data_IF_431061393614
#
_entry.id   IF_431061393614
#
_cell.length_a   1.000
_cell.length_b   1.000
_cell.length_c   1.000
_cell.angle_alpha   90.00
_cell.angle_beta   90.00
_cell.angle_gamma   90.00
#
_symmetry.space_group_name_H-M   'P 1'
#
loop_
_entity.id
_entity.type
_entity.pdbx_description
1 polymer ?
#
# COMPACT_ATOMS: atom_id res chain seq x y z
N UNK A 1 -18.18 -20.68 -4.67
CA UNK A 1 -16.55 -21.20 -4.47
C UNK A 1 -16.02 -22.36 -3.73
N UNK A 2 -17.18 -22.75 -3.25
CA UNK A 2 -16.35 -24.06 -1.81
C UNK A 2 -16.22 -25.17 -2.80
N UNK A 3 -15.72 -25.31 -3.99
CA UNK A 3 -15.49 -26.35 -4.99
C UNK A 3 -13.88 -25.91 -5.88
N UNK A 4 -13.72 -24.99 -4.90
CA UNK A 4 -12.09 -25.02 -5.21
C UNK A 4 -10.87 -24.71 -3.98
N UNK A 5 -10.35 -25.31 -3.97
CA UNK A 5 -9.33 -25.80 -2.97
C UNK A 5 -8.39 -24.20 -2.22
N UNK A 6 -8.03 -24.22 -1.65
CA UNK A 6 -7.79 -22.51 -0.37
C UNK A 6 -6.02 -22.42 -1.70
N UNK A 7 -5.84 -23.27 -1.71
CA UNK A 7 -4.18 -23.66 -2.73
C UNK A 7 -4.13 -23.00 -4.46
N UNK A 8 -5.58 -22.97 -4.95
CA UNK A 8 -6.07 -22.52 -5.95
C UNK A 8 -6.79 -21.56 -5.81
N UNK A 9 -7.72 -20.82 -5.03
CA UNK A 9 -7.84 -19.65 -4.58
C UNK A 9 -6.77 -18.79 -4.34
N UNK A 10 -5.87 -18.94 -3.52
CA UNK A 10 -4.54 -18.60 -2.99
C UNK A 10 -3.28 -18.53 -4.67
N UNK A 11 -3.80 -19.52 -5.53
CA UNK A 11 -2.49 -18.71 -6.60
C UNK A 11 -3.35 -18.07 -7.67
N UNK A 12 -4.81 -17.96 -7.80
CA UNK A 12 -5.56 -16.97 -8.32
C UNK A 12 -5.17 -15.58 -7.83
N UNK A 13 -5.41 -15.48 -6.73
CA UNK A 13 -5.29 -13.92 -6.08
C UNK A 13 -4.01 -13.43 -6.29
N UNK A 14 -2.66 -14.49 -5.96
CA UNK A 14 -1.63 -13.88 -5.93
C UNK A 14 -1.12 -13.39 -7.10
N UNK A 15 -1.78 -13.73 -8.20
CA UNK A 15 -1.49 -13.55 -9.65
C UNK A 15 -2.19 -11.81 -9.71
N UNK A 16 -3.28 -11.79 -9.58
CA UNK A 16 -3.72 -10.49 -9.16
C UNK A 16 -3.21 -9.41 -8.61
N UNK A 17 -2.92 -9.93 -7.48
CA UNK A 17 -2.00 -9.04 -6.26
C UNK A 17 -0.35 -8.59 -7.18
N UNK A 18 -0.34 -10.11 -7.66
CA UNK A 18 1.78 -9.46 -8.32
C UNK A 18 1.30 -8.47 -9.96
N UNK A 19 0.54 -8.47 -10.45
CA UNK A 19 0.07 -7.47 -11.77
C UNK A 19 -0.56 -6.56 -10.54
N UNK A 20 -1.35 -5.95 -10.11
CA UNK A 20 -1.45 -4.95 -8.71
C UNK A 20 -0.08 -4.16 -8.85
N UNK A 21 0.76 -5.12 -8.03
CA UNK A 21 1.86 -4.61 -7.23
C UNK A 21 3.04 -3.89 -8.65
N UNK A 22 3.48 -5.06 -9.58
CA UNK A 22 3.51 -4.09 -10.97
C UNK A 22 2.87 -2.39 -11.44
N UNK A 23 1.43 -2.62 -11.48
CA UNK A 23 1.38 -1.36 -11.62
C UNK A 23 1.34 -0.10 -10.48
N UNK A 24 1.58 -0.44 -9.44
CA UNK A 24 1.79 0.40 -8.39
C UNK A 24 3.46 0.92 -8.49
N UNK A 25 4.35 -0.41 -8.61
CA UNK A 25 5.54 -0.16 -8.47
C UNK A 25 5.97 1.26 -10.09
N UNK A 26 5.10 0.95 -10.96
CA UNK A 26 5.06 1.78 -12.09
C UNK A 26 5.12 3.26 -11.78
N UNK A 27 3.95 3.32 -10.73
CA UNK A 27 3.36 4.69 -10.79
C UNK A 27 4.14 5.42 -9.38
N UNK A 28 4.01 4.64 -8.74
CA UNK A 28 4.50 5.67 -7.30
C UNK A 28 6.18 4.89 -6.85
N UNK A 29 7.09 3.95 -7.34
CA UNK A 29 8.03 3.25 -6.75
C UNK A 29 8.10 3.11 -5.55
N UNK A 30 7.31 2.12 -4.91
CA UNK A 30 7.34 2.59 -3.42
C UNK A 30 8.02 2.15 -2.61
N UNK A 31 8.37 2.59 -1.38
CA UNK A 31 9.29 1.60 -0.15
C UNK A 31 8.94 1.94 1.08
N UNK A 32 9.68 1.20 1.63
CA UNK A 32 9.37 1.29 3.39
C UNK A 32 9.75 2.67 3.61
N UNK A 33 8.99 3.44 4.40
CA UNK A 33 9.08 4.87 5.49
C UNK A 33 9.97 4.43 6.19
N UNK A 34 10.14 3.74 7.10
CA UNK A 34 11.08 3.40 8.17
C UNK A 34 12.39 2.34 7.54
N UNK A 35 13.35 2.38 7.48
CA UNK A 35 14.64 1.29 7.65
C UNK A 35 14.87 0.54 8.89
N UNK A 36 14.04 0.67 9.95
CA UNK A 36 14.31 0.03 10.94
C UNK A 36 13.21 -1.58 10.68
N UNK A 37 13.57 -2.39 11.34
CA UNK A 37 12.93 -4.05 10.77
C UNK A 37 11.65 -4.40 11.73
N UNK A 38 10.72 -4.57 11.34
CA UNK A 38 8.98 -5.29 12.10
C UNK A 38 9.92 -5.97 13.31
N UNK A 39 9.22 -5.30 14.23
CA UNK A 39 9.95 -5.75 15.21
C UNK A 39 11.19 -5.25 16.54
N UNK A 40 11.40 -4.17 15.63
CA UNK A 40 12.67 -3.43 16.02
C UNK A 40 11.71 -2.62 17.25
N UNK A 41 12.82 -1.52 18.23
CA UNK A 41 12.08 -0.68 19.21
C UNK A 41 12.66 0.63 18.13
N UNK A 42 11.33 1.56 18.23
CA UNK A 42 11.71 2.90 17.31
C UNK A 42 11.20 3.69 18.40
N UNK A 43 11.85 4.54 18.93
CA UNK A 43 11.38 6.19 20.12
C UNK A 43 11.34 6.90 18.36
N UNK A 44 10.17 7.97 18.56
CA UNK A 44 9.51 9.01 18.09
C UNK A 44 9.58 10.34 19.00
N UNK A 45 10.13 11.18 18.52
CA UNK A 45 10.39 12.17 19.47
C UNK A 45 9.66 13.92 18.50
N UNK A 46 8.94 14.41 19.75
CA UNK A 46 7.91 15.37 19.46
C UNK A 46 6.76 14.99 18.66
N UNK A 47 6.37 15.75 18.16
CA UNK A 47 5.16 15.62 17.56
C UNK A 47 5.18 14.82 16.47
N UNK A 48 5.52 13.96 16.02
CA UNK A 48 5.45 13.04 14.59
C UNK A 48 4.19 13.00 13.67
N UNK A 49 4.15 13.48 13.12
CA UNK A 49 3.12 13.49 11.62
C UNK A 49 1.98 12.48 11.96
N UNK A 50 0.54 12.13 12.48
CA UNK A 50 0.06 11.37 12.40
C UNK A 50 -0.30 10.01 10.98
N UNK A 51 0.45 11.30 9.65
CA UNK A 51 0.36 10.27 8.51
C UNK A 51 1.64 9.30 8.44
N UNK A 52 2.67 9.41 9.26
CA UNK A 52 4.00 9.23 8.90
C UNK A 52 4.20 8.02 10.04
N UNK A 53 3.28 8.29 11.59
CA UNK A 53 3.63 7.35 12.58
C UNK A 53 2.58 7.39 13.31
N UNK A 54 2.04 6.25 13.48
CA UNK A 54 0.43 6.00 14.26
C UNK A 54 1.38 4.73 15.62
N UNK A 55 0.81 5.38 16.52
CA UNK A 55 0.71 4.74 17.87
C UNK A 55 -0.67 3.80 17.74
N UNK A 56 -0.51 2.10 17.93
CA UNK A 56 -1.46 1.71 18.11
C UNK A 56 -1.28 0.43 19.10
N UNK A 57 -2.12 -0.13 20.04
CA UNK A 57 -1.63 -0.51 20.75
C UNK A 57 -1.46 0.10 22.33
N UNK A 58 -1.40 -1.05 23.42
CA UNK A 58 -1.19 -0.23 25.06
C UNK A 58 0.77 -0.44 25.33
N UNK A 59 1.04 -1.20 24.50
CA UNK A 59 2.95 -1.34 24.79
C UNK A 59 3.46 -0.18 24.58
N UNK A 60 3.03 1.31 24.28
CA UNK A 60 3.92 2.21 23.79
C UNK A 60 4.18 2.97 25.36
N UNK A 61 5.34 3.22 25.78
CA UNK A 61 6.29 4.10 26.80
C UNK A 61 6.40 5.89 26.40
N UNK A 62 5.40 6.52 27.32
CA UNK A 62 5.85 8.14 26.88
C UNK A 62 6.40 8.91 28.05
N UNK A 63 7.36 9.31 27.33
CA UNK A 63 8.50 9.83 28.39
C UNK A 63 8.88 11.55 27.81
N UNK A 64 8.09 12.54 28.42
CA UNK A 64 8.24 13.90 28.01
C UNK A 64 7.96 13.85 26.97
N UNK A 65 8.10 14.26 25.67
CA UNK A 65 7.65 14.74 23.89
C UNK A 65 8.41 13.39 23.62
N UNK A 66 8.81 12.24 23.84
CA UNK A 66 9.32 11.14 23.46
C UNK A 66 8.10 9.76 23.48
N UNK A 67 8.05 9.01 22.57
CA UNK A 67 7.01 7.90 22.53
C UNK A 67 8.08 6.57 21.77
N UNK A 68 8.30 5.65 22.62
CA UNK A 68 9.06 4.75 22.22
C UNK A 68 8.21 3.59 22.30
N UNK A 69 7.68 2.70 21.26
CA UNK A 69 7.21 1.31 21.09
C UNK A 69 8.18 0.45 20.08
N UNK A 70 7.38 -0.48 19.47
CA UNK A 70 7.87 -2.08 18.93
C UNK A 70 7.31 -1.59 17.38
N UNK A 71 8.10 -1.50 16.42
CA UNK A 71 7.58 -1.64 14.93
C UNK A 71 6.90 -2.64 14.55
N UNK A 72 5.42 -2.19 14.54
CA UNK A 72 4.66 -3.53 13.99
C UNK A 72 4.19 -3.51 12.01
N UNK A 73 4.58 -1.94 11.51
CA UNK A 73 4.43 -2.37 10.24
C UNK A 73 5.15 -1.03 9.53
N UNK A 74 6.75 -1.35 8.86
CA UNK A 74 7.22 0.30 8.55
C UNK A 74 6.33 1.19 8.23
N UNK A 75 5.81 0.88 7.51
CA UNK A 75 4.85 2.35 6.54
C UNK A 75 5.12 1.70 5.42
N UNK A 76 4.74 2.53 4.65
CA UNK A 76 5.10 2.59 3.01
C UNK A 76 5.28 4.57 2.46
N UNK A 77 6.70 4.35 1.76
CA UNK A 77 5.49 5.68 0.77
C UNK A 77 6.40 5.50 -0.46
N UNK A 78 5.49 6.49 -1.57
CA UNK A 78 5.60 7.05 -3.00
C UNK A 78 6.85 7.10 -2.87
N UNK A 79 8.03 7.28 -3.68
CA UNK A 79 8.83 7.94 -4.20
C UNK A 79 8.74 9.17 -5.47
N UNK A 80 7.80 8.56 -6.03
CA UNK A 80 7.57 9.36 -7.45
C UNK A 80 5.70 9.07 -7.55
N UNK A 81 5.00 10.13 -8.51
CA UNK A 81 3.59 9.80 -7.94
C UNK A 81 3.88 10.40 -10.49
N UNK A 82 3.44 9.36 -10.90
CA UNK A 82 3.47 8.97 -12.06
C UNK A 82 2.27 8.92 -12.16
N UNK A 83 0.84 9.04 -12.31
CA UNK A 83 -0.60 8.63 -12.94
C UNK A 83 -0.91 9.06 -14.62
N UNK A 84 -1.49 8.61 -15.51
CA UNK A 84 -1.50 8.96 -16.42
C UNK A 84 -2.33 9.57 -16.58
N UNK A 85 -2.34 10.74 -17.42
CA UNK A 85 -3.50 11.96 -17.33
C UNK A 85 -3.82 11.53 -18.74
N UNK A 86 -5.46 11.52 -18.68
CA UNK A 86 -6.49 11.12 -19.62
C UNK A 86 -6.18 12.19 -20.89
N UNK A 87 -6.13 11.18 -21.60
CA UNK A 87 -5.83 12.02 -23.28
C UNK A 87 -7.55 11.81 -23.79
N UNK A 88 -8.43 11.05 -23.69
CA UNK A 88 -9.09 10.54 -24.84
C UNK A 88 -10.36 11.94 -24.84
N UNK A 89 -11.49 11.65 -25.78
CA UNK A 89 -12.75 12.99 -25.43
C UNK A 89 -13.71 12.17 -24.36
N UNK A 90 -14.36 13.60 -24.13
CA UNK A 90 -15.26 13.84 -23.44
C UNK A 90 -16.20 12.64 -22.69
N UNK A 91 -16.65 12.65 -24.30
CA UNK A 91 -18.05 11.38 -23.69
C UNK A 91 -17.67 9.80 -23.41
N UNK A 92 -16.24 9.92 -23.56
CA UNK A 92 -15.50 8.25 -23.72
C UNK A 92 -15.26 8.28 -22.31
N UNK A 93 -15.23 9.19 -21.39
CA UNK A 93 -14.72 9.51 -20.38
C UNK A 93 -15.13 8.30 -19.11
N UNK A 94 -16.62 8.01 -19.59
CA UNK A 94 -17.32 7.11 -18.44
C UNK A 94 -17.21 5.96 -19.15
N UNK A 95 -16.70 5.26 -20.26
CA UNK A 95 -16.50 4.23 -20.73
C UNK A 95 -15.68 3.19 -19.88
N UNK A 96 -15.79 1.87 -19.11
CA UNK A 96 -15.11 1.58 -18.73
C UNK A 96 -14.38 0.16 -19.31
N UNK A 97 -15.24 -0.46 -20.37
CA UNK A 97 -14.28 -1.47 -21.39
C UNK A 97 -15.25 -1.03 -22.81
N UNK A 98 -15.16 -1.11 -23.75
CA UNK A 98 -15.49 -0.99 -25.02
C UNK A 98 -16.44 -2.43 -25.30
N UNK A 99 -17.12 -2.65 -26.39
CA UNK A 99 -18.17 -3.63 -26.92
C UNK A 99 -17.03 -4.73 -27.39
N UNK A 100 -17.06 -5.57 -27.49
CA UNK A 100 -16.24 -6.75 -28.35
C UNK A 100 -17.12 -7.11 -29.35
N UNK A 101 -16.49 -7.08 -30.81
CA UNK A 101 -17.23 -7.18 -31.82
C UNK A 101 -16.22 -8.41 -32.62
N UNK A 102 -16.99 -9.38 -33.00
CA UNK A 102 -16.29 -10.34 -33.62
C UNK A 102 -16.70 -10.75 -35.09
N UNK A 103 -15.45 -10.74 -35.99
CA UNK A 103 -16.17 -10.57 -37.57
C UNK A 103 -16.04 -12.03 -37.98
#
# INVERSE_FOLDING_TARGET
LDSFDDAQIGSAAREVMRDCRKTLDRMFAIEPLSDSEEGQSLTLVGDESPNRARISGSGSAVSGTSTTGTITHRGWQATKCEVPKWNGQEDDAWILAPVEVET
#
